data_IF_763843911798
#
_entry.id   IF_763843911798
#
_cell.length_a   1.000
_cell.length_b   1.000
_cell.length_c   1.000
_cell.angle_alpha   90.00
_cell.angle_beta   90.00
_cell.angle_gamma   90.00
#
_symmetry.space_group_name_H-M   'P 1'
#
loop_
_entity.id
_entity.type
_entity.pdbx_description
1 polymer ?
#
# COMPACT_ATOMS: atom_id res chain seq x y z
N UNK A 1 10.39 -11.45 35.84
CA UNK A 1 8.92 -11.37 35.10
C UNK A 1 8.58 -9.63 35.07
N UNK A 2 8.80 -9.23 33.60
CA UNK A 2 8.22 -8.02 33.00
C UNK A 2 6.75 -8.36 32.34
N UNK A 3 5.69 -8.62 33.33
CA UNK A 3 4.73 -8.41 32.23
C UNK A 3 4.30 -7.14 31.34
N UNK A 4 4.29 -6.98 29.89
CA UNK A 4 3.98 -6.46 28.95
C UNK A 4 2.67 -6.49 29.19
N UNK A 5 2.12 -4.97 29.10
CA UNK A 5 0.83 -5.22 29.09
C UNK A 5 0.24 -5.05 27.46
N UNK A 6 -0.90 -5.92 27.87
CA UNK A 6 -1.20 -6.60 26.55
C UNK A 6 -0.89 -5.33 25.14
N UNK A 7 -0.59 -5.52 24.17
CA UNK A 7 -0.49 -4.58 22.99
C UNK A 7 -1.84 -4.23 23.08
N UNK A 8 -2.57 -2.88 22.23
CA UNK A 8 -3.43 -2.44 22.07
C UNK A 8 -4.35 -3.09 20.93
N UNK A 9 -5.37 -3.65 20.75
CA UNK A 9 -6.10 -4.31 19.84
C UNK A 9 -6.14 -2.82 18.32
N UNK A 10 -5.79 -3.35 17.40
CA UNK A 10 -5.83 -2.91 15.91
C UNK A 10 -7.60 -2.84 15.61
N UNK A 11 -7.86 -1.45 14.99
CA UNK A 11 -9.06 -1.19 14.67
C UNK A 11 -8.88 -0.42 12.89
N UNK A 12 -9.76 -1.50 11.97
CA UNK A 12 -9.66 -1.11 11.05
C UNK A 12 -10.73 -0.15 10.12
N UNK A 13 -11.57 0.12 11.13
CA UNK A 13 -12.14 1.78 10.92
C UNK A 13 -11.20 3.04 10.36
N UNK A 14 -11.61 3.32 9.14
CA UNK A 14 -10.71 4.31 8.43
C UNK A 14 -11.74 4.81 7.67
N UNK A 15 -11.12 6.28 6.98
CA UNK A 15 -11.62 7.03 6.03
C UNK A 15 -10.73 8.09 5.21
N UNK A 16 -11.08 8.30 4.39
CA UNK A 16 -9.82 8.82 3.42
C UNK A 16 -9.38 10.33 4.01
N UNK A 17 -10.51 11.50 4.60
CA UNK A 17 -10.46 12.32 5.61
C UNK A 17 -9.57 12.23 6.84
N UNK A 18 -9.10 10.95 6.90
CA UNK A 18 -8.57 10.45 8.19
C UNK A 18 -6.97 9.60 7.97
N UNK A 19 -6.60 9.55 6.31
CA UNK A 19 -5.99 8.49 5.93
C UNK A 19 -4.52 9.36 6.35
N UNK A 20 -3.31 9.36 6.60
CA UNK A 20 -2.06 9.30 6.97
C UNK A 20 -0.75 8.48 6.02
N UNK A 21 -1.18 8.14 5.25
CA UNK A 21 -0.39 7.00 4.40
C UNK A 21 -0.53 7.32 2.90
N UNK A 22 -1.62 7.67 2.62
CA UNK A 22 -2.45 7.60 0.94
C UNK A 22 -3.39 8.87 0.82
N UNK A 23 -3.28 9.28 0.06
CA UNK A 23 -4.34 10.49 -0.09
C UNK A 23 -4.88 10.36 -1.97
N UNK A 24 -6.69 10.22 -1.60
CA UNK A 24 -7.17 9.72 -2.80
C UNK A 24 -7.61 11.31 -3.14
N UNK A 25 -7.82 11.09 -4.44
CA UNK A 25 -9.14 12.26 -4.93
C UNK A 25 -8.86 12.07 -6.60
N UNK A 26 -9.94 12.66 -7.17
CA UNK A 26 -10.49 12.50 -8.34
C UNK A 26 -11.06 13.37 -9.32
N UNK A 27 -10.85 13.05 -10.27
CA UNK A 27 -11.10 13.99 -11.43
C UNK A 27 -11.72 13.11 -12.64
N UNK A 28 -13.04 12.88 -12.78
CA UNK A 28 -14.05 12.98 -13.11
C UNK A 28 -14.24 11.64 -13.33
N UNK A 29 -14.06 10.59 -14.28
CA UNK A 29 -14.10 9.13 -14.12
C UNK A 29 -12.91 8.14 -14.00
N UNK A 30 -11.84 9.28 -13.16
CA UNK A 30 -10.01 8.98 -12.77
C UNK A 30 -10.37 8.89 -11.45
N UNK A 31 -10.01 8.42 -10.46
CA UNK A 31 -9.20 8.62 -9.49
C UNK A 31 -7.60 8.40 -9.18
N UNK A 32 -7.31 9.12 -8.06
CA UNK A 32 -5.81 9.04 -8.11
C UNK A 32 -5.57 8.79 -6.57
N UNK A 33 -4.77 7.71 -6.51
CA UNK A 33 -4.57 6.85 -5.15
C UNK A 33 -2.62 7.26 -4.86
N UNK A 34 -2.47 7.82 -4.21
CA UNK A 34 -0.90 8.68 -4.02
C UNK A 34 0.01 7.67 -2.33
N UNK A 35 0.60 7.53 -2.70
CA UNK A 35 1.24 6.68 -1.52
C UNK A 35 2.27 7.52 -1.24
N UNK A 36 1.76 8.43 -0.15
CA UNK A 36 2.96 9.75 0.59
C UNK A 36 2.73 9.18 2.22
N UNK A 37 3.52 7.91 2.45
CA UNK A 37 3.65 7.51 3.53
C UNK A 37 4.12 8.53 4.94
N UNK A 38 3.43 8.33 5.82
CA UNK A 38 3.81 9.74 7.58
C UNK A 38 5.06 8.44 7.58
N UNK A 39 6.52 9.01 7.84
CA UNK A 39 7.40 7.91 8.14
C UNK A 39 7.25 7.85 10.07
N UNK A 40 7.46 8.77 10.19
CA UNK A 40 6.75 8.93 12.07
C UNK A 40 5.62 8.43 12.94
N UNK A 41 4.49 7.60 11.69
CA UNK A 41 3.08 7.63 12.22
C UNK A 41 3.07 5.93 11.87
N UNK A 42 3.97 5.26 11.87
CA UNK A 42 3.81 3.71 12.12
C UNK A 42 2.50 3.34 13.59
N UNK A 43 1.95 2.15 13.19
CA UNK A 43 0.96 1.42 13.51
C UNK A 43 1.27 0.98 15.09
N UNK A 44 2.95 0.95 14.80
CA UNK A 44 3.65 0.94 16.58
C UNK A 44 4.65 1.42 17.17
N UNK A 45 4.93 1.66 18.34
CA UNK A 45 6.01 2.07 17.98
C UNK A 45 7.59 1.08 17.83
N UNK A 46 8.44 1.69 17.86
CA UNK A 46 9.59 1.13 17.75
C UNK A 46 10.54 1.18 15.87
N UNK A 47 10.01 1.23 15.42
CA UNK A 47 10.50 1.62 13.63
C UNK A 47 9.41 2.72 13.18
N UNK A 48 10.58 3.33 12.06
CA UNK A 48 10.06 4.17 11.07
C UNK A 48 9.60 3.58 9.76
N UNK A 49 8.62 4.29 9.00
CA UNK A 49 8.06 4.18 7.64
C UNK A 49 8.91 4.79 6.51
N UNK A 50 10.27 4.79 6.61
CA UNK A 50 11.10 5.24 5.67
C UNK A 50 10.84 4.51 4.01
N UNK A 51 11.03 5.67 3.36
CA UNK A 51 11.00 5.23 1.60
C UNK A 51 9.42 4.76 1.22
N UNK A 52 8.10 4.80 1.30
CA UNK A 52 6.95 4.29 1.47
C UNK A 52 7.26 2.97 1.86
N UNK A 53 7.85 2.33 2.64
CA UNK A 53 8.11 1.02 3.42
C UNK A 53 6.53 1.48 4.28
N UNK A 54 5.38 -0.03 4.18
CA UNK A 54 4.16 0.14 4.96
C UNK A 54 4.62 -1.39 5.58
N UNK A 55 3.93 -0.86 7.07
CA UNK A 55 3.24 -1.77 7.67
C UNK A 55 1.46 -2.35 7.41
N UNK A 56 1.00 -2.61 8.75
CA UNK A 56 -0.51 -3.10 8.28
C UNK A 56 -1.39 -1.78 8.23
N UNK A 57 -1.29 -0.92 9.10
CA UNK A 57 -1.77 1.00 9.13
C UNK A 57 -1.77 1.75 7.72
N UNK A 58 -0.58 1.35 7.17
CA UNK A 58 -0.56 1.29 5.80
C UNK A 58 -1.34 0.90 4.87
N UNK A 59 -1.72 -0.52 4.93
CA UNK A 59 -2.47 -1.32 3.98
C UNK A 59 -4.23 -1.08 4.19
N UNK A 60 -4.31 -1.05 5.80
CA UNK A 60 -5.41 -1.04 5.99
C UNK A 60 -6.55 0.04 5.21
N UNK A 61 -5.31 1.29 5.55
CA UNK A 61 -6.17 3.12 4.31
C UNK A 61 -6.22 2.14 2.83
N UNK A 62 -5.31 1.22 1.63
CA UNK A 62 -5.03 1.09 0.98
C UNK A 62 -6.61 0.04 1.11
N UNK A 63 -6.49 -0.99 1.80
CA UNK A 63 -7.73 -1.76 1.91
C UNK A 63 -9.60 -0.78 1.70
N UNK A 64 -8.97 0.04 2.43
CA UNK A 64 -10.30 0.91 2.67
C UNK A 64 -11.05 1.87 1.13
N UNK A 65 -9.27 2.42 0.76
CA UNK A 65 -9.80 2.93 -0.53
C UNK A 65 -10.10 2.20 -1.15
N UNK A 66 -9.54 0.85 -1.48
CA UNK A 66 -9.71 -0.25 -2.51
C UNK A 66 -11.85 -0.19 -2.47
N UNK A 67 -12.27 -0.73 -1.48
CA UNK A 67 -13.28 -1.06 -1.26
C UNK A 67 -14.52 0.44 -1.87
N UNK A 68 -14.07 1.26 -0.93
CA UNK A 68 -14.46 2.80 -1.73
C UNK A 68 -14.79 2.74 -2.85
N UNK A 69 -13.81 2.81 -3.40
CA UNK A 69 -13.74 3.32 -5.24
C UNK A 69 -14.56 2.36 -5.60
N UNK A 70 -14.78 0.99 -5.45
CA UNK A 70 -15.77 -0.12 -5.86
C UNK A 70 -16.84 -0.03 -5.48
N UNK A 71 -17.56 0.32 -4.58
CA UNK A 71 -18.63 0.60 -3.72
C UNK A 71 -19.42 1.79 -3.55
N UNK A 72 -18.60 2.53 -3.11
CA UNK A 72 -19.19 4.21 -3.56
C UNK A 72 -18.27 5.13 -4.42
N UNK A 73 -18.15 4.78 -5.24
CA UNK A 73 -17.95 5.28 -7.17
C UNK A 73 -17.86 4.50 -7.92
N UNK A 74 -18.65 3.85 -8.28
CA UNK A 74 -19.09 3.24 -9.60
C UNK A 74 -18.30 3.90 -10.85
N UNK A 75 -18.69 5.03 -10.96
CA UNK A 75 -19.08 6.39 -11.95
C UNK A 75 -17.23 6.36 -12.17
N UNK A 76 -15.75 5.85 -11.54
CA UNK A 76 -15.02 5.42 -11.41
C UNK A 76 -14.51 4.72 -12.33
N UNK A 77 -13.83 4.84 -13.68
CA UNK A 77 -13.14 4.01 -14.57
C UNK A 77 -12.10 3.84 -14.51
N UNK A 78 -10.53 4.37 -14.29
CA UNK A 78 -9.54 4.59 -14.27
C UNK A 78 -8.78 4.64 -12.62
N UNK A 79 -7.96 4.03 -12.29
CA UNK A 79 -7.55 4.14 -10.88
C UNK A 79 -6.11 4.58 -11.33
N UNK A 80 -4.89 5.57 -10.74
CA UNK A 80 -3.81 5.60 -11.18
C UNK A 80 -3.48 5.62 -9.81
N UNK A 81 -2.15 4.41 -9.69
CA UNK A 81 -1.42 4.26 -8.09
C UNK A 81 -0.36 4.94 -8.49
N UNK A 82 -0.13 6.12 -7.53
CA UNK A 82 1.31 6.26 -7.71
C UNK A 82 2.52 6.68 -6.15
N UNK A 83 3.55 7.55 -6.01
CA UNK A 83 3.99 7.64 -4.96
C UNK A 83 4.46 8.94 -5.11
N UNK A 84 4.04 9.83 -3.69
CA UNK A 84 4.22 11.32 -3.52
C UNK A 84 5.52 11.49 -2.97
N UNK A 85 6.41 10.61 -2.60
CA UNK A 85 8.13 10.58 -2.72
C UNK A 85 9.18 10.81 -4.13
N UNK A 86 9.79 11.63 -4.06
CA UNK A 86 10.41 11.36 -5.06
C UNK A 86 11.16 10.23 -5.37
N UNK A 87 11.84 9.99 -6.38
CA UNK A 87 12.53 8.60 -6.70
C UNK A 87 12.08 7.16 -5.99
N UNK A 88 11.46 7.49 -5.17
CA UNK A 88 10.41 6.17 -4.45
C UNK A 88 8.85 5.60 -4.43
N UNK A 89 8.90 4.73 -5.30
CA UNK A 89 7.35 4.29 -5.53
C UNK A 89 7.05 3.54 -4.05
N UNK A 90 7.69 2.32 -3.94
CA UNK A 90 7.64 1.98 -2.42
C UNK A 90 8.52 0.76 -2.36
N UNK A 91 8.95 1.26 -1.01
CA UNK A 91 10.06 -0.38 -0.90
C UNK A 91 10.00 -1.25 0.07
N UNK A 92 8.42 -1.86 -0.46
CA UNK A 92 8.05 -2.90 0.39
C UNK A 92 7.36 -2.86 1.66
N UNK A 93 7.53 -4.58 2.24
CA UNK A 93 7.21 -4.28 4.27
C UNK A 93 8.41 -3.61 4.50
N UNK A 94 8.02 -3.26 5.86
CA UNK A 94 8.86 -2.41 6.31
C UNK A 94 9.42 -3.54 7.08
N UNK A 95 11.22 -3.72 6.84
CA UNK A 95 12.34 -4.94 7.36
C UNK A 95 12.01 -4.83 9.31
N UNK A 96 12.38 -3.45 9.70
CA UNK A 96 11.84 -3.35 11.14
C UNK A 96 11.16 -3.76 11.60
N UNK A 97 9.95 -3.32 11.17
CA UNK A 97 8.93 -3.82 11.79
C UNK A 97 8.48 -5.39 11.94
N UNK A 98 9.01 -6.17 10.54
CA UNK A 98 9.29 -7.45 10.78
C UNK A 98 10.48 -7.97 11.56
N UNK A 99 10.95 -7.49 11.78
CA UNK A 99 12.41 -7.65 12.71
C UNK A 99 11.94 -8.29 14.17
N UNK A 100 10.85 -6.81 14.51
CA UNK A 100 10.26 -6.74 15.87
C UNK A 100 9.11 -7.90 16.25
N UNK A 101 8.36 -7.91 14.68
CA UNK A 101 7.47 -8.64 15.20
C UNK A 101 7.37 -10.32 15.33
N UNK A 102 6.24 -10.76 16.25
CA UNK A 102 6.45 -12.37 16.50
C UNK A 102 6.04 -12.92 15.17
N UNK A 103 6.21 -13.96 14.95
CA UNK A 103 5.94 -15.23 14.08
C UNK A 103 3.95 -14.69 13.26
N UNK A 104 3.43 -14.96 14.37
CA UNK A 104 1.93 -14.88 14.37
C UNK A 104 1.56 -13.81 14.09
N UNK A 105 1.90 -12.43 14.03
CA UNK A 105 1.75 -11.29 13.49
C UNK A 105 2.18 -11.29 12.09
N UNK A 106 3.60 -11.65 11.76
CA UNK A 106 3.92 -11.68 10.22
C UNK A 106 2.79 -12.76 9.54
N UNK A 107 2.48 -13.77 9.85
CA UNK A 107 1.58 -14.34 8.65
C UNK A 107 0.19 -13.93 8.61
N UNK A 108 -0.33 -12.85 9.69
CA UNK A 108 -1.91 -12.27 9.40
C UNK A 108 -1.24 -11.25 8.65
N UNK A 109 -0.21 -10.37 8.85
CA UNK A 109 0.48 -9.19 7.84
C UNK A 109 0.37 -9.81 6.75
N UNK A 110 1.39 -10.69 6.13
CA UNK A 110 1.34 -10.93 4.85
C UNK A 110 0.21 -11.70 4.13
N UNK A 111 -0.76 -12.41 4.99
CA UNK A 111 -1.89 -12.40 4.22
C UNK A 111 -2.97 -11.35 3.82
N UNK A 112 -3.10 -10.33 4.89
CA UNK A 112 -3.97 -9.35 4.68
C UNK A 112 -3.51 -8.57 3.55
N UNK A 113 -1.99 -8.59 3.32
CA UNK A 113 -0.91 -7.78 2.76
C UNK A 113 -1.53 -8.36 0.82
N UNK A 114 -1.48 -9.69 1.14
CA UNK A 114 -1.67 -10.45 -0.23
C UNK A 114 -3.36 -10.24 -0.63
N UNK A 115 -4.01 -10.27 0.57
CA UNK A 115 -5.45 -10.00 0.00
C UNK A 115 -5.74 -8.86 -0.53
N UNK A 116 -5.23 -7.82 -0.08
CA UNK A 116 -5.36 -6.28 -0.29
C UNK A 116 -4.54 -6.19 -1.68
N UNK A 117 -3.85 -7.30 -2.58
CA UNK A 117 -3.48 -6.67 -3.91
C UNK A 117 -4.57 -7.94 -4.90
N UNK A 118 -4.99 -8.81 -4.31
CA UNK A 118 -6.02 -9.47 -5.01
C UNK A 118 -7.56 -8.52 -5.06
N UNK A 119 -7.34 -7.86 -4.14
CA UNK A 119 -8.79 -7.14 -4.30
C UNK A 119 -8.43 -5.79 -4.98
N UNK A 120 -7.11 -5.49 -5.74
CA UNK A 120 -7.13 -4.50 -6.74
C UNK A 120 -7.12 -5.37 -8.30
N UNK A 121 -7.16 -6.79 -8.48
CA UNK A 121 -7.01 -7.37 -9.60
C UNK A 121 -8.94 -7.48 -9.95
N UNK A 122 -9.63 -8.27 -8.91
CA UNK A 122 -10.99 -8.37 -8.53
C UNK A 122 -11.68 -6.84 -8.99
N UNK A 123 -11.15 -5.78 -8.25
CA UNK A 123 -11.53 -4.60 -8.79
C UNK A 123 -11.50 -4.13 -10.15
N UNK A 124 -10.59 -4.75 -10.84
CA UNK A 124 -10.28 -4.55 -12.49
C UNK A 124 -11.69 -5.49 -13.43
N UNK A 125 -11.08 -6.84 -12.55
CA UNK A 125 -11.84 -8.22 -13.25
C UNK A 125 -13.63 -7.91 -13.23
N UNK A 126 -13.89 -7.50 -11.90
CA UNK A 126 -15.43 -7.32 -11.13
C UNK A 126 -15.94 -6.18 -10.86
N UNK A 127 -15.36 -4.80 -10.98
CA UNK A 127 -15.55 -3.65 -11.16
C UNK A 127 -15.75 -2.62 -12.39
N UNK A 128 -15.14 -3.48 -13.31
CA UNK A 128 -14.80 -2.16 -14.57
C UNK A 128 -14.02 -1.51 -14.47
N UNK A 129 -13.12 -1.22 -13.41
CA UNK A 129 -12.33 -0.47 -12.84
C UNK A 129 -10.89 -0.87 -13.58
N UNK A 130 -10.11 -0.07 -14.19
CA UNK A 130 -8.81 -0.36 -14.49
C UNK A 130 -7.41 0.34 -13.71
N UNK A 131 -6.86 -0.22 -13.25
CA UNK A 131 -6.03 -0.24 -12.37
C UNK A 131 -4.18 0.24 -13.23
N UNK A 132 -3.89 1.37 -12.90
CA UNK A 132 -2.67 1.35 -13.65
C UNK A 132 -1.19 2.03 -12.27
N UNK A 133 -0.40 1.44 -12.46
CA UNK A 133 0.55 2.34 -11.42
C UNK A 133 1.78 2.87 -12.23
N UNK A 134 1.50 4.28 -12.03
CA UNK A 134 2.98 5.30 -12.43
C UNK A 134 3.98 5.20 -11.03
N UNK A 135 5.09 4.12 -12.03
CA UNK A 135 6.02 4.53 -10.91
C UNK A 135 7.11 5.04 -11.34
N UNK A 136 7.07 6.26 -10.37
CA UNK A 136 8.25 7.29 -10.02
C UNK A 136 9.34 6.83 -9.58
N UNK A 137 9.74 5.90 -9.43
CA UNK A 137 10.77 5.34 -8.32
C UNK A 137 10.62 4.29 -8.41
N UNK A 138 11.81 3.89 -7.47
CA UNK A 138 12.24 2.48 -6.85
C UNK A 138 11.40 1.79 -6.60
N UNK A 139 10.35 0.72 -6.62
CA UNK A 139 9.39 -0.80 -6.57
C UNK A 139 10.50 -1.68 -6.20
N UNK A 140 10.20 -1.87 -4.55
CA UNK A 140 10.91 -3.44 -4.21
C UNK A 140 10.35 -4.22 -3.43
N UNK A 141 10.42 -5.68 -3.63
CA UNK A 141 9.60 -6.66 -2.74
C UNK A 141 8.17 -6.51 -3.04
N UNK A 142 7.54 -6.31 -1.98
CA UNK A 142 5.93 -5.77 -1.80
C UNK A 142 5.83 -4.86 -2.46
N UNK A 143 6.22 -3.66 -2.85
CA UNK A 143 6.32 -2.68 -3.05
C UNK A 143 6.18 -3.06 -4.74
N UNK A 144 6.90 -3.81 -5.42
CA UNK A 144 6.49 -3.99 -6.97
C UNK A 144 5.70 -5.40 -7.22
N UNK A 145 5.20 -5.88 -5.74
CA UNK A 145 3.79 -6.82 -6.06
C UNK A 145 2.67 -5.96 -5.68
N UNK A 146 2.84 -4.76 -5.46
CA UNK A 146 1.53 -3.30 -5.57
C UNK A 146 1.40 -3.03 -6.72
N UNK A 147 2.53 -3.04 -7.80
CA UNK A 147 2.60 -2.33 -9.30
C UNK A 147 1.93 -3.79 -9.55
N UNK A 148 2.50 -5.03 -9.57
CA UNK A 148 1.95 -6.45 -10.47
C UNK A 148 0.72 -6.65 -10.25
N UNK A 149 -0.25 -5.93 -9.24
CA UNK A 149 -1.40 -6.56 -8.97
C UNK A 149 -2.39 -5.46 -9.82
N UNK A 150 -1.78 -3.89 -10.21
CA UNK A 150 -1.99 -3.04 -11.14
C UNK A 150 -2.39 -4.02 -12.87
N UNK A 151 -3.39 -3.68 -13.66
CA UNK A 151 -3.24 -3.97 -14.71
C UNK A 151 -2.39 -3.52 -15.78
N UNK A 152 -1.96 -2.17 -15.57
CA UNK A 152 -0.77 -1.60 -16.08
C UNK A 152 0.16 -1.19 -15.17
N UNK A 153 1.26 -0.84 -15.80
CA UNK A 153 2.72 -0.54 -15.06
C UNK A 153 3.40 0.66 -15.89
N UNK A 154 3.45 1.60 -15.61
CA UNK A 154 4.02 2.85 -16.20
C UNK A 154 5.11 3.52 -15.80
N UNK A 155 6.79 3.37 -16.52
CA UNK A 155 7.90 3.76 -15.64
C UNK A 155 8.30 5.18 -16.42
N UNK A 156 8.82 5.86 -15.36
CA UNK A 156 9.46 7.11 -15.87
C UNK A 156 10.50 6.72 -16.31
N UNK A 157 10.55 7.36 -17.32
CA UNK A 157 12.55 6.91 -18.35
C UNK A 157 13.31 8.23 -17.91
N UNK A 158 13.78 8.11 -16.57
CA UNK A 158 14.40 9.04 -16.29
C UNK A 158 16.28 8.27 -15.44
N UNK A 159 15.83 6.85 -15.46
CA UNK A 159 16.82 6.29 -15.22
C UNK A 159 16.63 5.84 -13.43
N UNK A 160 15.69 6.87 -12.72
CA UNK A 160 14.83 6.50 -11.22
C UNK A 160 14.61 5.38 -11.20
N UNK A 161 12.94 4.66 -12.24
CA UNK A 161 12.70 3.83 -11.80
C UNK A 161 13.39 2.57 -11.96
N UNK A 162 12.96 1.60 -10.80
CA UNK A 162 13.30 0.20 -10.87
C UNK A 162 12.72 -0.67 -10.68
N UNK A 163 12.28 -1.87 -10.64
CA UNK A 163 11.34 -2.95 -10.08
C UNK A 163 12.46 -3.91 -10.07
N UNK A 164 12.37 -4.15 -8.74
CA UNK A 164 13.00 -5.51 -7.78
C UNK A 164 12.21 -6.57 -7.08
N UNK A 165 12.18 -7.24 -7.89
CA UNK A 165 10.99 -8.30 -7.00
C UNK A 165 11.90 -9.48 -5.99
N UNK A 166 11.77 -9.87 -5.31
CA UNK A 166 11.98 -11.19 -4.14
C UNK A 166 13.25 -11.93 -4.74
N UNK A 167 14.85 -11.82 -4.30
CA UNK A 167 15.78 -12.69 -4.89
C UNK A 167 15.03 -13.90 -4.07
N UNK A 168 15.02 -15.04 -5.36
CA UNK A 168 14.64 -16.24 -5.27
C UNK A 168 15.98 -17.13 -4.40
N UNK A 169 16.30 -17.34 -2.85
CA UNK A 169 17.29 -17.93 -2.71
C UNK A 169 17.12 -19.69 -2.35
#
# INVERSE_FOLDING_TARGET
>A
MSSSAPAAPIRFETHPSRYRHWKLSFDGAIARLIMDVAEDEPLRPGYALKLNSYDLGVDVELADAIQRLRFEHPEVKGVIVTSGKDRVFCSGANIFMLGVSSHAWKVNFCKFTNETRNEIEDATECSGQTWLAAVNGTAAGGGYELALACEEIVLVDDGSSTEIGRAHV
#
